data_IF_571988633677
#
_entry.id   IF_571988633677
#
_cell.length_a   1.000
_cell.length_b   1.000
_cell.length_c   1.000
_cell.angle_alpha   90.00
_cell.angle_beta   90.00
_cell.angle_gamma   90.00
#
_symmetry.space_group_name_H-M   'P 1'
#
loop_
_entity.id
_entity.type
_entity.pdbx_description
1 polymer ?
#
# COMPACT_ATOMS: atom_id res chain seq x y z
N UNK A 1 12.68 10.19 -36.35
CA UNK A 1 12.28 11.07 -37.39
C UNK A 1 10.64 11.85 -36.46
N UNK A 2 10.94 13.09 -36.94
CA UNK A 2 10.29 14.30 -36.34
C UNK A 2 9.94 14.94 -37.22
N UNK A 3 8.54 15.23 -37.60
CA UNK A 3 7.82 16.27 -38.54
C UNK A 3 8.42 17.53 -39.10
N UNK A 4 8.48 18.66 -39.81
CA UNK A 4 8.58 19.60 -39.95
C UNK A 4 7.83 20.65 -38.84
N UNK A 5 7.32 20.41 -37.90
CA UNK A 5 6.17 20.75 -37.08
C UNK A 5 7.15 20.75 -35.52
N UNK A 6 8.54 19.79 -35.78
CA UNK A 6 8.71 19.37 -34.68
C UNK A 6 8.30 17.67 -33.55
N UNK A 7 7.69 17.75 -34.17
CA UNK A 7 6.84 16.32 -33.36
C UNK A 7 7.07 15.01 -33.68
N UNK A 8 7.41 14.30 -32.93
CA UNK A 8 8.37 12.98 -32.78
C UNK A 8 7.36 11.68 -33.60
N UNK A 9 7.66 11.25 -34.66
CA UNK A 9 7.10 10.95 -35.69
C UNK A 9 6.57 8.92 -35.42
N UNK A 10 7.21 8.96 -34.04
CA UNK A 10 6.92 7.43 -33.71
C UNK A 10 7.30 7.97 -31.83
N UNK A 11 6.35 6.51 -31.52
CA UNK A 11 6.70 6.56 -30.10
C UNK A 11 7.70 5.83 -29.62
N UNK A 12 8.57 5.90 -28.66
CA UNK A 12 9.83 5.42 -28.16
C UNK A 12 9.11 3.66 -28.10
N UNK A 13 10.34 3.11 -27.96
CA UNK A 13 10.03 1.52 -28.14
C UNK A 13 9.35 1.32 -26.43
N UNK A 14 9.67 2.25 -25.52
CA UNK A 14 9.55 2.08 -24.23
C UNK A 14 8.56 3.06 -23.71
N UNK A 15 7.68 2.78 -23.44
CA UNK A 15 6.46 4.11 -22.88
C UNK A 15 7.01 5.05 -21.38
N UNK A 16 6.94 6.08 -21.22
CA UNK A 16 7.58 6.97 -20.03
C UNK A 16 6.97 6.11 -18.80
N UNK A 17 6.37 5.70 -18.64
CA UNK A 17 6.10 4.69 -17.66
C UNK A 17 6.62 3.19 -17.13
N UNK A 18 6.90 2.78 -18.40
CA UNK A 18 8.10 1.52 -18.40
C UNK A 18 9.22 2.10 -17.25
N UNK A 19 9.95 3.08 -17.87
CA UNK A 19 11.20 4.06 -17.15
C UNK A 19 10.56 4.79 -15.72
N UNK A 20 9.86 4.61 -15.05
CA UNK A 20 8.75 5.20 -13.85
C UNK A 20 8.89 4.28 -13.19
N UNK A 21 7.91 3.23 -13.46
CA UNK A 21 7.74 2.38 -12.23
C UNK A 21 7.77 1.01 -12.81
N UNK A 22 8.66 0.35 -11.90
CA UNK A 22 9.19 -1.12 -11.97
C UNK A 22 8.97 -1.90 -10.87
N UNK A 23 7.75 -1.67 -10.30
CA UNK A 23 7.32 -2.83 -9.26
C UNK A 23 7.94 -4.27 -9.29
N UNK A 24 8.02 -4.88 -10.45
CA UNK A 24 8.41 -6.21 -10.68
C UNK A 24 9.69 -6.14 -10.36
N UNK A 25 11.06 -5.27 -10.78
CA UNK A 25 12.02 -5.54 -10.32
C UNK A 25 12.20 -5.28 -9.01
N UNK A 26 11.66 -4.09 -8.00
CA UNK A 26 11.52 -4.06 -7.05
C UNK A 26 11.25 -5.61 -6.09
N UNK A 27 10.43 -6.08 -6.67
CA UNK A 27 9.83 -7.25 -5.31
C UNK A 27 11.00 -8.27 -5.79
N UNK A 28 11.74 -8.25 -6.73
CA UNK A 28 12.88 -9.48 -7.11
C UNK A 28 14.69 -8.70 -6.43
N UNK A 29 14.45 -7.34 -6.38
CA UNK A 29 15.57 -7.05 -5.24
C UNK A 29 15.34 -7.49 -4.26
N UNK A 30 14.03 -7.03 -3.26
CA UNK A 30 13.60 -7.55 -2.24
C UNK A 30 13.61 -8.91 -1.86
N UNK A 31 13.31 -10.22 -2.97
CA UNK A 31 13.85 -11.61 -2.85
C UNK A 31 15.36 -11.88 -2.89
N UNK A 32 16.32 -11.23 -3.76
CA UNK A 32 17.10 -11.38 -3.57
C UNK A 32 17.88 -10.75 -1.92
N UNK A 33 17.67 -9.56 -1.45
CA UNK A 33 18.26 -9.30 -0.12
C UNK A 33 17.81 -10.13 0.80
N UNK A 34 16.64 -10.68 0.72
CA UNK A 34 16.26 -11.89 1.93
C UNK A 34 16.66 -12.61 1.74
N UNK A 35 17.00 -13.48 0.46
CA UNK A 35 18.03 -14.52 0.43
C UNK A 35 19.03 -14.99 1.21
N UNK A 36 19.66 -13.74 1.14
CA UNK A 36 20.67 -13.32 2.03
C UNK A 36 20.54 -13.83 3.64
N UNK A 37 19.29 -13.69 4.09
CA UNK A 37 18.98 -13.65 5.38
C UNK A 37 18.61 -15.18 5.99
N UNK A 38 18.26 -15.92 4.48
CA UNK A 38 17.50 -16.90 4.57
C UNK A 38 16.12 -17.11 4.90
N UNK A 39 15.08 -15.79 4.26
CA UNK A 39 14.14 -15.43 4.39
C UNK A 39 13.12 -15.49 3.04
N UNK A 40 12.23 -15.86 2.80
CA UNK A 40 11.37 -15.62 1.60
C UNK A 40 10.05 -14.65 1.69
N UNK A 41 9.84 -14.23 0.67
CA UNK A 41 8.81 -13.65 0.25
C UNK A 41 7.33 -14.42 0.24
N UNK A 42 6.02 -14.30 1.03
CA UNK A 42 5.19 -14.40 1.01
C UNK A 42 4.29 -14.23 0.12
N UNK A 43 3.67 -14.94 -1.69
CA UNK A 43 2.78 -14.18 -1.79
C UNK A 43 1.78 -14.44 -1.37
N UNK A 44 0.69 -13.49 -1.72
CA UNK A 44 -0.60 -13.38 -1.25
C UNK A 44 -1.71 -13.20 -2.64
N UNK A 45 -3.01 -13.80 -2.92
CA UNK A 45 -3.82 -13.89 -4.12
C UNK A 45 -4.16 -12.74 -3.58
N UNK A 46 -3.94 -11.80 -4.58
CA UNK A 46 -4.18 -10.08 -4.45
C UNK A 46 -5.88 -10.24 -4.76
N UNK A 47 -6.45 -10.98 -5.54
CA UNK A 47 -7.85 -11.23 -6.05
C UNK A 47 -9.30 -11.29 -5.15
N UNK A 48 -8.03 -12.52 -4.64
CA UNK A 48 -9.37 -13.24 -3.22
C UNK A 48 -9.07 -11.98 -2.16
N UNK A 49 -7.87 -11.73 -2.14
CA UNK A 49 -7.32 -11.46 -0.52
C UNK A 49 -8.36 -9.61 -0.50
N UNK A 50 -8.06 -8.75 -1.71
CA UNK A 50 -8.77 -7.28 -1.67
C UNK A 50 -8.57 -6.96 -0.55
N UNK A 51 -7.10 -6.45 -0.15
CA UNK A 51 -6.82 -6.19 1.59
C UNK A 51 -7.63 -4.58 1.39
N UNK A 52 -7.42 -3.79 0.11
CA UNK A 52 -7.76 -2.33 0.46
C UNK A 52 -9.32 -1.80 0.70
N UNK A 53 -10.07 -3.19 0.19
CA UNK A 53 -11.58 -3.02 0.47
C UNK A 53 -12.03 -3.52 1.21
N UNK A 54 -11.16 -4.40 2.54
CA UNK A 54 -11.89 -5.38 3.26
C UNK A 54 -11.63 -4.59 4.75
N UNK A 55 -12.71 -4.36 5.78
CA UNK A 55 -13.30 -4.18 6.86
C UNK A 55 -12.96 -5.47 7.87
N UNK A 56 -12.22 -5.35 9.05
CA UNK A 56 -12.17 -6.57 9.93
C UNK A 56 -13.82 -6.47 10.88
N UNK A 57 -13.62 -4.81 11.23
CA UNK A 57 -14.72 -4.55 12.38
C UNK A 57 -16.02 -5.15 11.48
N UNK A 58 -16.34 -5.16 10.41
CA UNK A 58 -17.83 -5.07 9.89
C UNK A 58 -17.75 -6.83 8.92
N UNK A 59 -16.51 -7.31 8.75
CA UNK A 59 -16.59 -8.64 7.83
C UNK A 59 -16.88 -8.46 6.45
N UNK A 60 -16.51 -6.94 6.26
CA UNK A 60 -16.86 -6.76 4.91
C UNK A 60 -16.15 -6.46 4.15
N UNK A 61 -16.21 -6.16 2.60
CA UNK A 61 -15.36 -5.62 1.51
C UNK A 61 -16.32 -4.57 0.90
N UNK A 62 -15.92 -3.34 1.01
CA UNK A 62 -16.32 -2.44 0.71
C UNK A 62 -15.48 -1.77 -0.21
N UNK A 63 -15.88 -1.08 -1.65
CA UNK A 63 -15.28 -0.30 -2.56
C UNK A 63 -15.15 0.96 -2.68
N UNK A 64 -13.60 1.61 -2.01
CA UNK A 64 -13.05 2.98 -2.05
C UNK A 64 -12.40 3.64 -3.11
N UNK A 65 -13.03 5.07 -3.09
CA UNK A 65 -12.49 5.71 -4.16
C UNK A 65 -10.79 5.76 -3.57
N UNK A 66 -10.37 6.12 -5.14
CA UNK A 66 -8.70 6.03 -5.34
C UNK A 66 -8.25 7.25 -4.46
N UNK A 67 -8.95 8.54 -4.65
CA UNK A 67 -8.57 9.66 -3.72
C UNK A 67 -8.97 9.48 -2.07
N UNK A 68 -9.07 8.78 -1.43
CA UNK A 68 -10.07 8.35 -0.34
C UNK A 68 -8.91 7.51 0.63
N UNK A 69 -7.87 8.39 0.97
CA UNK A 69 -6.75 7.82 1.71
C UNK A 69 -6.91 7.34 3.06
N UNK A 70 -7.93 7.78 3.47
CA UNK A 70 -8.15 7.29 4.85
C UNK A 70 -9.29 6.49 4.74
N UNK A 71 -9.44 5.47 6.07
CA UNK A 71 -10.23 4.32 6.27
C UNK A 71 -10.91 4.84 7.38
N UNK A 72 -12.04 4.45 7.13
CA UNK A 72 -12.70 4.45 8.49
C UNK A 72 -12.93 2.91 9.38
N UNK A 73 -12.51 2.61 10.44
CA UNK A 73 -12.44 0.83 11.01
C UNK A 73 -13.00 1.33 12.72
N UNK A 74 -14.32 1.04 13.06
CA UNK A 74 -15.00 1.75 13.86
C UNK A 74 -14.85 2.92 14.01
N UNK A 75 -14.62 3.58 15.11
CA UNK A 75 -14.30 4.81 15.51
C UNK A 75 -13.36 5.24 15.40
N UNK A 76 -11.90 4.64 14.38
CA UNK A 76 -11.07 5.34 14.25
C UNK A 76 -10.49 5.61 12.58
N UNK A 77 -10.14 6.47 12.91
CA UNK A 77 -9.73 6.74 11.09
C UNK A 77 -8.47 6.38 10.92
N UNK A 78 -8.08 5.48 10.35
CA UNK A 78 -6.54 4.54 9.47
C UNK A 78 -6.29 5.30 8.10
N UNK A 79 -4.54 5.52 8.14
CA UNK A 79 -4.37 5.43 6.89
C UNK A 79 -4.58 4.04 5.83
N UNK A 80 -5.10 4.30 4.99
CA UNK A 80 -5.49 3.01 4.09
C UNK A 80 -4.16 2.47 3.46
N UNK A 81 -3.21 2.46 2.95
CA UNK A 81 -2.46 1.87 3.05
C UNK A 81 -1.64 1.10 3.77
N UNK A 82 -1.41 1.95 5.41
CA UNK A 82 -0.93 1.10 5.99
C UNK A 82 -1.81 0.25 6.74
N UNK A 83 -3.06 0.17 6.70
CA UNK A 83 -4.49 -0.27 7.32
C UNK A 83 -4.49 -1.84 6.15
N UNK A 84 -3.86 -1.53 4.80
CA UNK A 84 -3.54 -3.08 4.14
C UNK A 84 -2.60 -3.60 4.35
N UNK A 85 -1.73 -3.39 4.79
CA UNK A 85 -0.40 -3.93 5.59
C UNK A 85 -0.51 -4.54 6.59
N UNK A 86 -1.54 -4.00 7.31
CA UNK A 86 -1.97 -4.40 8.30
C UNK A 86 -2.87 -5.88 8.34
N UNK A 87 -3.92 -6.03 7.46
CA UNK A 87 -4.54 -7.10 7.07
C UNK A 87 -3.68 -7.96 6.48
N UNK A 88 -2.79 -7.76 5.40
CA UNK A 88 -1.56 -8.74 4.63
C UNK A 88 -0.97 -9.40 5.58
N UNK A 89 -0.59 -8.78 6.76
CA UNK A 89 0.42 -9.31 8.11
C UNK A 89 -0.38 -10.19 8.70
N UNK A 90 -1.78 -9.97 8.31
CA UNK A 90 -2.79 -10.92 9.49
C UNK A 90 -3.18 -11.54 9.08
N UNK A 91 -2.80 -12.26 7.47
CA UNK A 91 -3.56 -13.40 6.70
C UNK A 91 -3.62 -14.69 7.04
N UNK A 92 -4.97 -15.05 6.47
CA UNK A 92 -4.61 -16.36 6.58
C UNK A 92 -3.62 -17.56 6.32
N UNK A 93 -3.62 -19.08 6.47
CA UNK A 93 -2.30 -20.03 6.32
C UNK A 93 -2.15 -20.01 5.42
N UNK A 94 -3.25 -19.68 4.23
CA UNK A 94 -3.25 -19.85 2.83
C UNK A 94 -3.33 -18.55 2.21
N UNK A 95 -2.81 -17.91 2.93
CA UNK A 95 -2.43 -15.87 2.32
C UNK A 95 -3.49 -15.56 1.51
N UNK A 96 -4.87 -15.71 1.60
CA UNK A 96 -6.01 -16.07 0.69
C UNK A 96 -7.02 -14.53 1.01
N UNK A 97 -6.99 -14.47 2.21
CA UNK A 97 -8.07 -13.17 3.32
C UNK A 97 -7.38 -13.59 4.25
N UNK A 98 -7.68 -12.04 4.85
CA UNK A 98 -7.40 -11.54 6.69
C UNK A 98 -7.91 -12.73 7.78
N UNK A 99 -7.24 -12.92 8.42
CA UNK A 99 -7.98 -14.08 9.32
C UNK A 99 -8.15 -12.95 10.54
N UNK A 100 -9.65 -13.00 10.33
CA UNK A 100 -10.57 -12.00 11.58
C UNK A 100 -9.63 -12.02 12.96
N UNK A 101 -9.77 -13.07 14.20
CA UNK A 101 -9.24 -13.68 14.74
C UNK A 101 -8.09 -12.41 15.60
N UNK A 102 -6.73 -13.08 14.76
CA UNK A 102 -5.36 -12.47 14.11
C UNK A 102 -5.72 -10.68 14.20
N UNK A 103 -6.29 -9.99 13.39
CA UNK A 103 -6.41 -8.76 13.46
C UNK A 103 -6.99 -8.01 14.22
N UNK A 104 -8.46 -8.59 15.05
CA UNK A 104 -8.74 -8.47 16.51
C UNK A 104 -8.27 -8.23 17.41
N UNK A 105 -6.97 -9.05 17.32
CA UNK A 105 -5.88 -9.28 18.30
C UNK A 105 -4.86 -8.10 18.34
N UNK A 106 -4.65 -7.99 17.33
CA UNK A 106 -3.25 -7.08 17.00
C UNK A 106 -3.86 -5.75 16.65
N UNK A 107 -5.03 -5.60 16.47
CA UNK A 107 -5.42 -3.97 15.83
C UNK A 107 -5.55 -3.21 16.57
N UNK A 108 -5.01 -3.28 18.38
CA UNK A 108 -4.85 -2.06 19.47
C UNK A 108 -3.71 -1.61 19.09
N UNK A 109 -2.73 -2.69 19.17
CA UNK A 109 -1.46 -2.27 19.09
C UNK A 109 -0.94 -1.99 17.35
N UNK A 110 -1.65 -2.22 16.55
CA UNK A 110 -1.32 -1.21 15.14
C UNK A 110 -1.85 0.03 15.02
N UNK A 111 -3.41 0.24 15.97
CA UNK A 111 -3.32 1.85 15.84
C UNK A 111 -2.62 2.13 16.93
N UNK A 112 -2.11 2.01 18.06
CA UNK A 112 -0.77 2.58 18.61
C UNK A 112 0.44 3.11 17.69
N UNK A 113 0.42 2.15 17.09
CA UNK A 113 2.01 2.09 16.40
C UNK A 113 1.63 3.24 14.72
N UNK A 114 0.33 2.97 14.62
CA UNK A 114 -0.14 4.16 13.36
C UNK A 114 -0.15 5.40 14.17
N UNK A 115 -0.59 5.71 14.71
CA UNK A 115 -1.17 6.96 15.45
C UNK A 115 0.16 7.76 16.00
N UNK A 116 1.36 7.34 16.42
CA UNK A 116 2.35 7.66 16.61
C UNK A 116 3.28 7.71 15.48
N UNK A 117 3.11 6.98 14.26
CA UNK A 117 4.27 7.44 12.88
C UNK A 117 3.08 8.27 12.35
N UNK A 118 2.01 8.64 12.54
CA UNK A 118 1.05 9.91 11.96
C UNK A 118 1.91 11.23 12.24
N UNK A 119 1.78 11.08 13.48
CA UNK A 119 1.71 12.38 14.37
C UNK A 119 3.36 12.74 14.33
N UNK A 120 4.32 11.53 13.61
CA UNK A 120 5.86 12.04 13.57
C UNK A 120 5.72 12.62 12.12
N UNK A 121 5.10 12.12 11.35
CA UNK A 121 5.19 12.03 9.81
C UNK A 121 4.95 13.83 9.54
N UNK A 122 3.71 13.88 10.22
CA UNK A 122 2.60 15.53 10.25
C UNK A 122 4.13 16.32 11.04
N UNK A 123 4.90 16.03 11.71
CA UNK A 123 6.05 17.27 12.31
C UNK A 123 7.44 17.02 11.30
N UNK A 124 6.94 16.23 10.54
CA UNK A 124 8.11 16.26 9.86
C UNK A 124 7.98 17.18 8.62
N UNK A 125 9.08 18.04 8.61
CA UNK A 125 9.59 19.96 7.43
C UNK A 125 9.50 18.86 5.88
N UNK A 126 8.68 18.54 5.54
CA UNK A 126 9.04 17.64 3.85
C UNK A 126 7.45 18.04 3.44
N UNK A 127 7.35 17.79 2.25
CA UNK A 127 6.17 17.69 1.28
C UNK A 127 5.92 16.29 0.96
N UNK A 128 4.56 15.67 1.55
CA UNK A 128 5.02 14.34 0.90
C UNK A 128 3.78 14.27 0.03
N UNK A 129 4.28 13.17 -1.07
CA UNK A 129 3.28 13.38 -2.14
C UNK A 129 1.44 13.51 -2.24
N UNK A 130 0.41 13.57 -2.54
CA UNK A 130 -0.98 13.47 -2.45
C UNK A 130 -1.44 12.32 -2.31
N UNK A 131 -0.71 11.03 -2.77
CA UNK A 131 -0.93 9.78 -2.73
C UNK A 131 -0.93 9.21 -0.92
N UNK A 132 -0.14 10.03 -0.44
CA UNK A 132 -0.14 9.34 0.79
C UNK A 132 -1.25 10.30 1.56
N UNK A 133 -1.81 11.18 1.38
CA UNK A 133 -3.40 11.68 2.07
C UNK A 133 -2.60 12.39 3.58
N UNK A 134 -1.37 12.35 3.85
CA UNK A 134 -0.88 13.29 4.88
C UNK A 134 -0.97 14.97 5.27
N UNK A 135 -1.90 15.46 5.86
CA UNK A 135 -1.41 16.65 5.65
C UNK A 135 -0.45 17.69 7.20
N UNK A 136 0.32 18.17 6.27
CA UNK A 136 0.97 19.00 7.57
C UNK A 136 0.39 19.45 8.56
N UNK A 137 0.75 19.36 9.41
CA UNK A 137 0.52 21.01 10.52
C UNK A 137 1.01 22.00 9.76
N UNK A 138 0.25 23.35 9.59
CA UNK A 138 0.61 24.29 9.49
C UNK A 138 1.08 24.88 9.93
#
# INVERSE_FOLDING_TARGET
KTTIQGKIQSKKRFGKSIGNHAPAMLVEIIHQKLSYTKQTIQKVNTITFRASQYNHMTDRYEKKKLHQRWSQIGSHLVQRDLYSAFLLMNSDTNLQQPNQDLCNKTFTTFLELHNQHIEDLKQVKKTFPLSMGIQQIK
#
